data_IF_182315368115
#
_entry.id   IF_182315368115
#
_cell.length_a   1.000
_cell.length_b   1.000
_cell.length_c   1.000
_cell.angle_alpha   90.00
_cell.angle_beta   90.00
_cell.angle_gamma   90.00
#
_symmetry.space_group_name_H-M   'P 1'
#
loop_
_entity.id
_entity.type
_entity.pdbx_description
1 polymer ?
#
# COMPACT_ATOMS: atom_id res chain seq x y z
N UNK A 1 32.69 38.09 -22.61
CA UNK A 1 31.51 37.81 -23.58
C UNK A 1 31.82 39.49 -23.93
N UNK A 2 32.26 40.82 -23.48
CA UNK A 2 31.84 42.23 -23.48
C UNK A 2 32.68 42.15 -24.85
N UNK A 3 33.72 41.47 -25.34
CA UNK A 3 35.12 41.87 -26.52
C UNK A 3 34.18 42.02 -27.60
N UNK A 4 33.45 40.71 -28.12
CA UNK A 4 32.46 40.62 -29.24
C UNK A 4 31.45 41.77 -29.95
N UNK A 5 31.18 42.28 -28.96
CA UNK A 5 29.91 43.28 -29.20
C UNK A 5 30.79 44.48 -29.93
N UNK A 6 31.77 44.83 -29.16
CA UNK A 6 32.54 46.02 -29.42
C UNK A 6 32.40 46.33 -30.82
N UNK A 7 33.02 45.18 -31.30
CA UNK A 7 33.29 45.41 -32.85
C UNK A 7 32.14 45.67 -33.57
N UNK A 8 31.01 44.95 -33.58
CA UNK A 8 29.82 45.00 -33.93
C UNK A 8 29.11 46.47 -33.74
N UNK A 9 29.24 47.26 -32.87
CA UNK A 9 28.29 48.41 -31.92
C UNK A 9 29.59 49.27 -33.29
N UNK A 10 30.44 49.20 -33.08
CA UNK A 10 31.44 50.68 -34.25
C UNK A 10 31.26 49.96 -35.78
N UNK A 11 30.41 49.24 -36.09
CA UNK A 11 29.95 48.77 -37.69
C UNK A 11 28.02 49.12 -37.67
N UNK A 12 28.07 49.10 -36.78
CA UNK A 12 26.40 49.64 -36.47
C UNK A 12 26.76 51.33 -36.64
N UNK A 13 27.50 51.47 -35.89
CA UNK A 13 27.53 53.27 -35.45
C UNK A 13 27.73 53.98 -37.00
N UNK A 14 29.24 53.30 -37.77
CA UNK A 14 29.51 53.33 -39.18
C UNK A 14 28.66 53.56 -40.35
N UNK A 15 27.59 52.59 -39.96
CA UNK A 15 26.83 52.54 -40.89
C UNK A 15 25.84 53.18 -40.83
N UNK A 16 25.09 53.44 -39.61
CA UNK A 16 24.18 54.35 -39.00
C UNK A 16 24.58 55.78 -39.88
N UNK A 17 26.25 56.07 -39.25
CA UNK A 17 26.38 57.40 -40.10
C UNK A 17 26.05 57.80 -41.69
N UNK A 18 27.11 56.47 -42.30
CA UNK A 18 26.56 56.45 -43.82
C UNK A 18 25.50 56.50 -44.26
N UNK A 19 24.61 56.11 -43.54
CA UNK A 19 22.77 56.04 -44.14
C UNK A 19 22.63 57.22 -43.90
N UNK A 20 22.53 58.31 -42.53
CA UNK A 20 22.19 59.62 -42.34
C UNK A 20 22.91 60.74 -43.02
N UNK A 21 23.91 60.54 -43.32
CA UNK A 21 24.90 61.51 -44.04
C UNK A 21 24.28 61.30 -45.86
N UNK A 22 23.97 60.13 -46.31
CA UNK A 22 23.61 59.89 -47.73
C UNK A 22 21.90 60.24 -47.74
N UNK A 23 20.90 59.75 -46.77
CA UNK A 23 19.96 60.37 -46.49
C UNK A 23 20.33 61.92 -46.28
N UNK A 24 20.43 62.88 -45.51
CA UNK A 24 20.85 64.41 -45.46
C UNK A 24 20.93 64.67 -46.93
N UNK A 25 22.27 64.13 -47.91
CA UNK A 25 22.45 64.55 -49.64
C UNK A 25 21.11 64.20 -50.08
N UNK A 26 20.49 63.11 -50.44
CA UNK A 26 19.22 63.10 -50.95
C UNK A 26 18.65 64.02 -50.49
N UNK A 27 18.00 64.42 -49.28
CA UNK A 27 16.85 65.25 -49.20
C UNK A 27 17.66 66.83 -49.36
N UNK A 28 18.96 67.14 -48.98
CA UNK A 28 19.75 68.43 -49.92
C UNK A 28 19.07 68.28 -50.99
N UNK A 29 19.40 67.40 -52.28
CA UNK A 29 19.14 67.41 -53.73
C UNK A 29 17.48 67.87 -54.08
N UNK A 30 16.85 66.84 -52.88
CA UNK A 30 15.32 66.95 -53.16
C UNK A 30 15.07 68.32 -52.85
N UNK A 31 15.94 69.29 -52.13
CA UNK A 31 15.36 70.32 -52.18
C UNK A 31 15.72 71.48 -53.08
N UNK A 32 16.31 71.30 -52.91
CA UNK A 32 17.16 71.99 -54.40
C UNK A 32 16.61 71.65 -56.03
N UNK A 33 16.10 70.69 -56.04
CA UNK A 33 15.75 70.06 -57.66
C UNK A 33 13.97 70.86 -57.26
N UNK A 34 13.29 71.11 -55.86
CA UNK A 34 12.06 71.24 -55.42
C UNK A 34 12.52 72.77 -55.85
N UNK A 35 12.89 73.84 -55.35
CA UNK A 35 13.28 74.89 -56.08
C UNK A 35 13.39 75.37 -57.32
N UNK A 36 13.19 74.46 -58.25
CA UNK A 36 13.14 74.35 -59.58
C UNK A 36 11.97 75.02 -60.17
N UNK A 37 11.50 75.90 -60.03
CA UNK A 37 10.20 76.59 -60.30
C UNK A 37 9.85 77.02 -62.18
N UNK A 38 10.29 76.08 -62.44
CA UNK A 38 10.23 76.40 -64.05
C UNK A 38 9.22 75.49 -65.30
N UNK A 39 8.05 76.29 -65.50
CA UNK A 39 7.17 75.59 -65.97
C UNK A 39 7.85 74.82 -67.55
N UNK A 40 8.34 73.98 -67.63
CA UNK A 40 8.26 73.26 -68.94
C UNK A 40 9.13 74.00 -70.15
N UNK A 41 10.60 73.67 -70.34
CA UNK A 41 11.61 73.90 -71.33
C UNK A 41 13.08 73.75 -71.03
N UNK A 42 13.82 74.09 -72.07
CA UNK A 42 14.99 72.79 -71.52
C UNK A 42 16.22 74.48 -71.13
N UNK A 43 17.31 74.69 -70.63
CA UNK A 43 18.45 75.27 -70.75
C UNK A 43 18.15 76.09 -69.19
N UNK A 44 18.30 75.71 -67.77
CA UNK A 44 19.55 76.16 -67.59
C UNK A 44 19.80 75.24 -66.27
N UNK A 45 21.47 74.83 -65.99
CA UNK A 45 21.77 73.69 -64.63
C UNK A 45 21.28 74.52 -63.46
N UNK A 46 20.87 74.03 -62.39
CA UNK A 46 20.90 75.15 -61.04
C UNK A 46 22.02 74.67 -60.62
N UNK A 47 22.95 73.51 -60.65
CA UNK A 47 24.31 73.49 -60.49
C UNK A 47 25.28 72.87 -61.39
N UNK A 48 25.96 74.10 -61.67
CA UNK A 48 27.18 73.83 -62.59
C UNK A 48 27.42 72.48 -63.56
N UNK A 49 26.22 72.36 -64.37
CA UNK A 49 25.93 71.27 -65.29
C UNK A 49 25.97 69.90 -64.95
N UNK A 50 25.77 69.85 -63.78
CA UNK A 50 24.87 67.72 -63.16
C UNK A 50 24.00 67.26 -63.03
N UNK A 51 22.84 68.00 -62.95
CA UNK A 51 21.39 67.86 -62.42
C UNK A 51 20.22 68.90 -63.60
N UNK A 52 19.87 68.07 -64.44
CA UNK A 52 18.81 69.12 -65.17
C UNK A 52 17.54 69.19 -64.28
N UNK A 53 16.70 70.48 -64.55
CA UNK A 53 14.85 70.12 -64.16
C UNK A 53 14.15 68.86 -64.97
N UNK A 54 14.12 67.94 -63.73
CA UNK A 54 13.36 67.41 -64.81
C UNK A 54 12.08 66.65 -64.34
N UNK A 55 11.41 66.03 -65.12
CA UNK A 55 9.89 66.00 -64.86
C UNK A 55 9.39 65.40 -63.44
N UNK A 56 8.72 65.32 -62.93
CA UNK A 56 8.16 64.46 -61.73
C UNK A 56 8.06 63.01 -61.82
N UNK A 57 7.75 62.39 -63.07
CA UNK A 57 8.12 61.17 -63.16
C UNK A 57 9.62 60.27 -63.33
N UNK A 58 10.46 61.41 -64.25
CA UNK A 58 11.56 60.96 -64.15
C UNK A 58 12.75 61.32 -62.72
N UNK A 59 12.01 62.30 -61.14
CA UNK A 59 12.34 62.27 -60.46
C UNK A 59 12.33 61.30 -59.49
N UNK A 60 11.36 60.38 -59.87
CA UNK A 60 10.82 59.41 -59.18
C UNK A 60 11.77 58.32 -59.41
N UNK A 61 12.40 57.83 -60.66
CA UNK A 61 13.41 57.10 -61.00
C UNK A 61 14.98 57.26 -60.81
N UNK A 62 15.17 58.54 -60.79
CA UNK A 62 16.45 58.79 -59.99
C UNK A 62 16.22 58.75 -58.36
N UNK A 63 15.24 59.29 -57.73
CA UNK A 63 15.29 59.01 -56.45
C UNK A 63 14.95 57.18 -56.30
N UNK A 64 14.82 56.61 -56.95
CA UNK A 64 14.34 54.77 -56.79
C UNK A 64 15.92 54.36 -56.77
N UNK A 65 16.43 54.55 -58.23
CA UNK A 65 17.80 54.65 -58.36
C UNK A 65 19.18 55.31 -57.23
N UNK A 66 18.66 56.30 -56.82
CA UNK A 66 19.96 56.52 -55.52
C UNK A 66 19.52 55.91 -54.04
N UNK A 67 18.02 55.30 -54.06
CA UNK A 67 18.44 55.08 -52.42
C UNK A 67 18.59 52.78 -52.72
N UNK A 68 18.51 52.41 -54.32
CA UNK A 68 18.77 51.37 -54.72
C UNK A 68 19.96 50.71 -53.59
N UNK A 69 21.37 51.20 -53.71
CA UNK A 69 22.69 50.71 -52.87
C UNK A 69 22.54 50.84 -51.50
N UNK A 70 21.42 52.15 -50.70
CA UNK A 70 21.23 52.03 -49.53
C UNK A 70 20.37 50.79 -48.88
N UNK A 71 19.05 50.35 -49.56
CA UNK A 71 18.27 49.50 -49.56
C UNK A 71 19.27 48.29 -49.54
N UNK A 72 20.07 47.83 -50.34
CA UNK A 72 20.89 46.80 -50.43
C UNK A 72 22.12 46.26 -49.25
N UNK A 73 22.32 47.44 -48.75
CA UNK A 73 23.44 47.61 -47.75
C UNK A 73 22.65 47.10 -46.24
N UNK A 74 21.36 47.63 -46.37
CA UNK A 74 20.63 47.40 -45.07
C UNK A 74 20.32 45.59 -44.79
N UNK A 75 19.97 45.04 -46.58
CA UNK A 75 19.84 43.91 -46.08
C UNK A 75 20.64 43.13 -46.24
N UNK A 76 21.80 43.70 -46.92
CA UNK A 76 22.98 42.60 -46.21
C UNK A 76 23.50 42.31 -44.49
N UNK A 77 23.19 44.00 -44.47
CA UNK A 77 23.41 43.53 -42.85
C UNK A 77 22.35 42.78 -42.24
N UNK A 78 21.26 42.46 -42.37
CA UNK A 78 20.29 42.08 -42.11
C UNK A 78 20.56 40.26 -41.96
N UNK A 79 21.21 40.16 -43.49
CA UNK A 79 21.20 38.31 -43.42
C UNK A 79 22.46 38.48 -42.75
N UNK A 80 23.62 38.84 -42.44
CA UNK A 80 24.61 39.04 -42.16
C UNK A 80 24.56 38.14 -40.02
N UNK A 81 23.77 39.29 -39.46
CA UNK A 81 22.57 39.20 -38.07
C UNK A 81 22.61 37.99 -37.92
N UNK A 82 21.18 37.94 -38.99
CA UNK A 82 21.07 36.59 -39.13
C UNK A 82 21.68 34.98 -39.03
N UNK A 83 22.76 35.13 -39.68
CA UNK A 83 23.65 33.90 -39.99
C UNK A 83 24.66 33.47 -38.56
N UNK A 84 24.39 35.16 -37.78
CA UNK A 84 25.72 34.46 -36.73
C UNK A 84 24.84 34.11 -35.22
N UNK A 85 23.52 34.45 -35.46
CA UNK A 85 22.12 33.95 -34.45
C UNK A 85 22.22 32.58 -34.80
N UNK A 86 22.28 32.46 -36.09
CA UNK A 86 22.02 30.26 -36.91
C UNK A 86 23.22 29.66 -35.96
N UNK A 87 24.40 30.40 -35.90
CA UNK A 87 25.39 29.88 -35.33
C UNK A 87 25.88 29.68 -33.99
N UNK A 88 25.33 31.06 -33.47
CA UNK A 88 25.19 30.96 -31.39
C UNK A 88 23.87 29.61 -32.02
N UNK A 89 23.29 29.50 -32.12
CA UNK A 89 22.07 28.57 -32.01
C UNK A 89 22.42 26.69 -32.11
N UNK A 90 23.22 26.36 -32.81
CA UNK A 90 23.86 25.41 -33.35
C UNK A 90 24.67 24.99 -32.31
N UNK A 91 26.10 25.85 -31.65
CA UNK A 91 26.65 25.99 -30.64
C UNK A 91 25.92 25.67 -29.40
N UNK A 92 25.35 25.81 -28.92
CA UNK A 92 23.93 25.56 -27.96
C UNK A 92 23.39 24.40 -28.07
N UNK A 93 22.67 23.92 -29.64
CA UNK A 93 22.24 23.38 -29.39
C UNK A 93 23.01 21.67 -29.26
N UNK A 94 24.23 21.40 -29.78
CA UNK A 94 25.69 20.72 -29.17
C UNK A 94 26.10 20.91 -28.10
N UNK A 95 25.86 21.91 -26.83
CA UNK A 95 26.10 21.74 -25.43
C UNK A 95 24.77 21.11 -24.53
N UNK A 96 23.56 21.39 -25.60
CA UNK A 96 22.42 21.08 -25.16
C UNK A 96 22.30 19.54 -24.74
N UNK A 97 22.84 18.77 -26.65
CA UNK A 97 22.91 17.43 -26.46
C UNK A 97 23.39 16.73 -26.00
N UNK A 98 25.10 17.11 -25.39
CA UNK A 98 25.61 16.65 -24.65
C UNK A 98 24.80 16.43 -23.00
N UNK A 99 24.61 17.00 -22.64
CA UNK A 99 23.90 17.50 -21.21
C UNK A 99 22.32 16.23 -21.20
N UNK A 100 22.07 16.12 -22.43
CA UNK A 100 20.49 15.13 -22.44
C UNK A 100 21.09 13.89 -22.33
N UNK A 101 22.29 13.57 -23.26
CA UNK A 101 22.95 12.14 -23.03
C UNK A 101 23.38 11.54 -21.54
N UNK A 102 24.13 12.80 -20.97
CA UNK A 102 24.37 12.25 -19.90
C UNK A 102 23.42 12.36 -18.81
N UNK A 103 22.18 13.16 -19.14
CA UNK A 103 21.15 12.89 -17.99
C UNK A 103 20.43 11.27 -18.14
N UNK A 104 20.35 11.24 -19.38
CA UNK A 104 19.63 9.56 -19.97
C UNK A 104 20.48 8.74 -19.20
N UNK A 105 21.62 8.89 -19.06
CA UNK A 105 22.75 8.21 -18.09
C UNK A 105 22.34 7.65 -16.69
N UNK A 106 22.17 8.97 -16.26
CA UNK A 106 21.54 8.86 -15.07
C UNK A 106 20.21 8.72 -14.83
N UNK A 107 19.32 8.78 -15.76
CA UNK A 107 18.07 8.29 -15.63
C UNK A 107 18.18 6.83 -15.76
N UNK A 108 18.58 6.06 -16.59
CA UNK A 108 18.84 4.71 -16.30
C UNK A 108 19.41 4.04 -15.25
N UNK A 109 20.34 4.89 -15.35
CA UNK A 109 21.15 4.16 -13.62
C UNK A 109 20.03 4.11 -12.53
N UNK A 110 19.18 5.10 -12.46
CA UNK A 110 18.28 5.39 -11.25
C UNK A 110 17.49 4.60 -11.79
N UNK A 111 16.68 4.00 -12.78
CA UNK A 111 15.51 3.48 -13.22
C UNK A 111 15.84 1.69 -12.58
N UNK A 112 17.55 1.37 -13.11
CA UNK A 112 18.07 0.09 -12.41
C UNK A 112 17.88 0.18 -10.66
N UNK A 113 18.57 1.03 -10.37
CA UNK A 113 18.61 1.30 -9.15
C UNK A 113 16.82 1.03 -8.56
N UNK A 114 15.92 1.89 -8.97
CA UNK A 114 14.43 1.32 -8.12
C UNK A 114 14.06 -0.11 -8.48
N UNK A 115 14.56 -0.59 -10.00
CA UNK A 115 14.02 -2.15 -10.38
C UNK A 115 14.58 -2.55 -9.12
N UNK A 116 15.99 -2.72 -8.57
CA UNK A 116 16.53 -3.18 -7.75
C UNK A 116 16.12 -2.86 -6.77
N UNK A 117 15.58 -2.24 -6.17
CA UNK A 117 14.70 -1.55 -4.64
C UNK A 117 13.34 -2.15 -4.87
N UNK A 118 12.70 -2.03 -6.04
CA UNK A 118 11.33 -2.83 -5.78
C UNK A 118 11.27 -4.42 -5.85
N UNK A 119 12.20 -5.18 -6.53
CA UNK A 119 12.75 -6.44 -6.42
C UNK A 119 12.84 -7.11 -4.26
N UNK A 120 13.29 -5.90 -3.85
CA UNK A 120 13.79 -5.84 -2.47
C UNK A 120 12.47 -5.92 -1.97
N UNK A 121 11.77 -4.95 -1.78
CA UNK A 121 10.70 -4.63 -1.27
C UNK A 121 9.64 -5.74 -1.13
N UNK A 122 9.18 -6.46 -2.51
CA UNK A 122 8.80 -7.54 -2.61
C UNK A 122 9.32 -8.78 -2.05
N UNK A 123 10.94 -9.10 -2.21
CA UNK A 123 11.28 -10.15 -0.71
C UNK A 123 10.84 -9.47 0.55
N UNK A 124 10.98 -8.84 0.53
CA UNK A 124 10.73 -8.33 2.59
C UNK A 124 8.97 -8.25 2.49
N UNK A 125 8.36 -7.86 1.60
CA UNK A 125 6.90 -8.19 1.95
C UNK A 125 6.66 -9.62 2.31
N UNK A 126 7.12 -10.43 0.93
CA UNK A 126 6.61 -11.75 0.74
C UNK A 126 7.58 -12.33 2.20
N UNK A 127 8.64 -12.34 3.15
CA UNK A 127 9.12 -12.51 4.22
C UNK A 127 8.31 -12.31 5.64
N UNK A 128 7.48 -10.60 5.46
CA UNK A 128 6.68 -10.76 6.00
C UNK A 128 5.76 -11.20 6.32
N UNK A 129 5.09 -11.46 5.03
CA UNK A 129 3.93 -11.95 5.19
C UNK A 129 3.66 -13.70 5.80
N UNK A 130 4.84 -14.53 5.97
CA UNK A 130 5.08 -15.47 5.95
C UNK A 130 5.58 -15.64 7.63
N UNK A 131 6.07 -14.08 7.76
CA UNK A 131 6.41 -14.46 9.60
C UNK A 131 5.10 -14.53 10.19
N UNK A 132 3.97 -13.51 9.98
CA UNK A 132 2.93 -13.03 10.12
C UNK A 132 1.68 -14.45 10.03
N UNK A 133 1.97 -15.33 8.88
CA UNK A 133 0.96 -16.20 9.17
C UNK A 133 2.02 -17.62 9.90
N UNK A 134 3.18 -17.38 10.77
CA UNK A 134 3.63 -18.38 10.93
C UNK A 134 3.38 -17.81 12.65
N UNK A 135 3.13 -16.55 12.82
CA UNK A 135 2.83 -16.19 14.36
C UNK A 135 1.35 -16.46 14.40
N UNK A 136 0.74 -16.39 13.70
CA UNK A 136 -0.82 -16.43 13.86
C UNK A 136 -0.79 -18.15 14.16
N UNK A 137 -0.28 -18.70 13.51
CA UNK A 137 -0.43 -20.36 13.48
C UNK A 137 -0.17 -20.37 14.88
N UNK A 138 1.01 -20.13 15.65
CA UNK A 138 1.66 -20.24 17.07
C UNK A 138 0.66 -19.77 18.09
N UNK A 139 0.30 -18.50 17.50
CA UNK A 139 -0.31 -18.09 18.60
C UNK A 139 -1.82 -18.92 18.75
N UNK A 140 -2.53 -19.24 17.52
CA UNK A 140 -3.44 -20.40 17.75
C UNK A 140 -3.22 -21.52 18.16
N UNK A 141 -1.93 -22.04 18.33
CA UNK A 141 -1.65 -23.67 18.81
C UNK A 141 -1.32 -23.28 20.43
N UNK A 142 -1.42 -22.06 20.95
CA UNK A 142 -0.65 -21.71 21.94
C UNK A 142 -2.04 -21.47 22.60
N UNK A 143 -3.27 -20.86 22.32
CA UNK A 143 -4.29 -20.89 22.86
C UNK A 143 -4.73 -22.54 23.19
N UNK A 144 -4.74 -23.34 21.98
CA UNK A 144 -5.47 -24.20 22.39
C UNK A 144 -5.11 -24.92 23.65
N UNK A 145 -3.55 -25.00 23.33
CA UNK A 145 -3.29 -25.83 24.72
C UNK A 145 -3.32 -25.06 25.75
N UNK A 146 -3.46 -23.79 26.02
CA UNK A 146 -3.71 -22.78 27.04
C UNK A 146 -5.14 -23.55 27.78
N UNK A 147 -5.90 -23.76 26.69
CA UNK A 147 -7.67 -24.37 27.06
C UNK A 147 -7.51 -25.72 27.22
N UNK A 148 -6.68 -26.75 26.78
CA UNK A 148 -6.21 -27.87 27.29
C UNK A 148 -5.85 -27.98 28.73
N UNK A 149 -4.92 -27.23 29.01
CA UNK A 149 -3.93 -26.99 30.00
C UNK A 149 -5.32 -27.11 31.27
N UNK A 150 -5.92 -25.54 31.09
CA UNK A 150 -7.30 -25.51 32.04
C UNK A 150 -8.14 -26.53 31.98
N UNK A 151 -8.36 -27.38 31.17
CA UNK A 151 -9.37 -28.09 31.26
C UNK A 151 -9.06 -29.57 32.20
N UNK A 152 -7.38 -29.87 31.94
CA UNK A 152 -7.10 -30.89 33.07
C UNK A 152 -7.25 -30.31 34.45
N UNK A 153 -6.25 -29.04 34.24
CA UNK A 153 -6.38 -28.03 35.63
C UNK A 153 -7.92 -28.14 36.48
N UNK A 154 -8.66 -28.20 35.70
CA UNK A 154 -9.66 -27.61 36.63
C UNK A 154 -10.55 -29.32 36.88
N UNK A 155 -10.16 -30.39 36.34
CA UNK A 155 -10.71 -31.90 36.36
C UNK A 155 -10.07 -31.83 37.87
N UNK A 156 -8.37 -31.85 37.44
CA UNK A 156 -7.89 -32.00 38.78
C UNK A 156 -7.97 -31.78 40.01
N UNK A 157 -8.03 -30.43 39.63
CA UNK A 157 -8.32 -29.81 41.43
C UNK A 157 -9.97 -29.94 41.95
N UNK A 158 -10.75 -29.95 41.18
CA UNK A 158 -12.17 -30.22 41.13
C UNK A 158 -12.94 -31.17 41.66
N UNK A 159 -12.81 -31.82 40.62
CA UNK A 159 -13.11 -33.57 40.31
C UNK A 159 -12.46 -34.54 40.83
N UNK A 160 -11.29 -34.91 40.40
CA UNK A 160 -10.26 -35.87 40.90
C UNK A 160 -10.11 -35.99 42.30
N UNK A 161 -9.85 -36.51 43.00
CA UNK A 161 -9.74 -37.55 44.16
C UNK A 161 -11.42 -37.26 45.00
N UNK A 162 -12.29 -36.76 44.36
CA UNK A 162 -13.91 -36.28 44.73
C UNK A 162 -14.55 -37.41 44.23
N UNK A 163 -16.30 -37.64 44.68
CA UNK A 163 -17.30 -38.36 45.31
C UNK A 163 -18.08 -37.52 44.01
N UNK A 164 -17.75 -36.79 43.06
CA UNK A 164 -18.71 -35.99 42.27
C UNK A 164 -19.89 -36.95 40.99
N UNK A 165 -19.73 -38.20 40.78
CA UNK A 165 -20.98 -39.32 40.58
C UNK A 165 -21.47 -39.60 41.54
N UNK A 166 -22.34 -40.49 41.51
CA UNK A 166 -22.86 -41.40 42.26
C UNK A 166 -23.71 -42.66 41.14
N UNK A 167 -23.91 -42.95 41.67
CA UNK A 167 -24.81 -44.29 40.97
C UNK A 167 -25.70 -45.45 41.90
N UNK A 168 -27.07 -46.27 41.08
CA UNK A 168 -27.67 -46.72 41.94
C UNK A 168 -27.02 -47.84 42.78
N UNK A 169 -27.47 -47.90 43.78
CA UNK A 169 -27.20 -49.19 44.75
C UNK A 169 -28.32 -49.27 45.93
N UNK A 170 -28.75 -50.59 45.83
CA UNK A 170 -30.15 -51.29 46.83
C UNK A 170 -31.29 -49.85 46.98
N UNK A 171 -31.45 -49.30 45.57
CA UNK A 171 -32.48 -48.14 45.33
C UNK A 171 -32.23 -46.95 45.82
N UNK A 172 -30.72 -46.62 46.67
CA UNK A 172 -30.48 -45.41 46.37
C UNK A 172 -29.03 -45.06 45.76
N UNK A 173 -28.81 -43.82 45.41
CA UNK A 173 -27.64 -43.26 45.16
C UNK A 173 -26.74 -43.38 45.70
N UNK A 174 -25.68 -43.62 45.72
CA UNK A 174 -24.57 -43.94 46.29
C UNK A 174 -23.13 -43.01 45.26
N UNK A 175 -22.58 -41.81 46.09
CA UNK A 175 -21.52 -41.39 45.56
C UNK A 175 -20.31 -41.94 45.24
N UNK A 176 -19.33 -42.58 44.53
CA UNK A 176 -17.77 -43.21 45.06
C UNK A 176 -17.17 -41.81 44.19
N UNK A 177 -15.61 -42.61 44.90
CA UNK A 177 -14.57 -41.44 44.58
C UNK A 177 -14.21 -41.73 43.72
N UNK A 178 -14.18 -40.84 42.21
CA UNK A 178 -12.92 -40.86 40.78
C UNK A 178 -11.56 -40.57 41.51
N UNK A 179 -10.51 -41.71 41.43
CA UNK A 179 -9.17 -40.67 41.70
C UNK A 179 -8.37 -41.39 40.62
N UNK A 180 -7.84 -40.80 39.82
CA UNK A 180 -6.76 -40.86 38.86
C UNK A 180 -5.10 -40.81 39.68
N UNK A 181 -4.73 -41.71 39.53
CA UNK A 181 -3.22 -41.68 39.75
C UNK A 181 -2.62 -42.03 38.71
N UNK A 182 -2.39 -40.75 37.92
CA UNK A 182 -1.66 -40.65 36.79
C UNK A 182 -0.99 -39.89 36.36
N UNK A 183 0.14 -39.73 35.84
CA UNK A 183 1.06 -39.16 34.87
C UNK A 183 0.71 -37.07 34.70
N UNK A 184 1.63 -36.61 35.07
CA UNK A 184 1.71 -35.34 35.26
C UNK A 184 1.51 -34.73 33.56
N UNK A 185 1.71 -35.47 32.13
CA UNK A 185 1.10 -35.44 30.96
C UNK A 185 -0.21 -34.29 30.83
N UNK A 186 -0.53 -33.68 30.15
CA UNK A 186 -2.15 -33.19 30.31
C UNK A 186 -2.92 -34.46 29.17
N UNK A 187 -2.11 -35.40 28.52
CA UNK A 187 -2.61 -36.22 27.29
C UNK A 187 -3.46 -37.42 28.41
N UNK A 188 -2.70 -38.06 28.50
CA UNK A 188 -2.15 -39.35 29.56
C UNK A 188 -3.07 -38.71 30.64
N UNK A 189 -3.26 -37.77 31.00
CA UNK A 189 -4.50 -37.32 32.19
C UNK A 189 -6.08 -37.42 31.71
N UNK A 190 -5.95 -36.74 30.81
CA UNK A 190 -7.46 -36.48 29.96
C UNK A 190 -7.99 -37.73 29.26
N UNK A 191 -7.04 -38.19 28.89
CA UNK A 191 -7.68 -39.83 28.25
C UNK A 191 -8.10 -40.71 29.20
N UNK A 192 -6.78 -40.96 30.64
CA UNK A 192 -7.60 -41.96 31.52
C UNK A 192 -8.63 -41.12 32.64
N UNK A 193 -8.55 -39.88 32.41
CA UNK A 193 -9.67 -39.61 33.35
C UNK A 193 -11.03 -40.01 32.43
N UNK A 194 -11.07 -39.54 31.26
CA UNK A 194 -12.17 -40.50 30.41
C UNK A 194 -12.39 -41.82 30.59
N UNK A 195 -11.46 -42.61 30.67
CA UNK A 195 -11.80 -44.32 31.04
C UNK A 195 -11.94 -44.24 31.95
N UNK A 196 -11.61 -43.62 33.03
CA UNK A 196 -11.78 -44.17 34.59
C UNK A 196 -13.57 -43.73 34.98
N UNK A 197 -14.09 -42.48 34.30
CA UNK A 197 -15.25 -41.87 34.13
C UNK A 197 -16.53 -42.45 33.60
N UNK A 198 -15.78 -43.23 32.16
CA UNK A 198 -16.72 -44.00 31.42
C UNK A 198 -16.93 -45.33 31.56
N UNK A 199 -15.99 -45.76 32.30
CA UNK A 199 -15.89 -47.49 32.97
C UNK A 199 -17.34 -47.88 33.44
N UNK A 200 -18.07 -48.70 33.17
CA UNK A 200 -19.05 -49.53 34.23
C UNK A 200 -18.54 -49.63 35.39
N UNK A 201 -19.50 -49.49 36.55
CA UNK A 201 -19.40 -49.48 38.18
C UNK A 201 -20.19 -50.77 38.68
N UNK A 202 -20.27 -51.34 37.95
CA UNK A 202 -21.07 -52.76 38.19
C UNK A 202 -20.93 -53.35 38.56
N UNK A 203 -18.97 -53.53 38.80
CA UNK A 203 -18.28 -54.34 39.43
C UNK A 203 -18.32 -53.96 40.98
N UNK A 204 -18.19 -52.42 41.36
CA UNK A 204 -18.50 -51.74 42.35
C UNK A 204 -19.98 -51.48 42.97
N UNK A 205 -21.25 -52.56 42.46
CA UNK A 205 -22.23 -52.42 42.67
C UNK A 205 -23.33 -51.44 42.58
N UNK A 206 -22.85 -50.83 41.27
CA UNK A 206 -23.10 -49.35 41.06
C UNK A 206 -23.68 -49.34 39.75
N UNK A 207 -25.39 -49.41 39.50
CA UNK A 207 -25.84 -49.60 38.35
C UNK A 207 -26.18 -47.77 37.84
N UNK A 208 -25.82 -47.89 36.45
CA UNK A 208 -26.64 -46.58 35.96
C UNK A 208 -27.99 -46.73 36.18
N UNK A 209 -29.29 -45.40 35.96
CA UNK A 209 -27.99 -44.54 35.00
C UNK A 209 -26.46 -43.55 36.46
N UNK A 210 -25.71 -43.14 35.90
CA UNK A 210 -24.76 -42.20 36.85
C UNK A 210 -25.52 -40.75 36.90
N UNK A 211 -25.49 -40.20 38.01
CA UNK A 211 -25.47 -38.73 38.24
C UNK A 211 -24.99 -37.72 39.01
N UNK A 212 -24.46 -36.81 38.61
CA UNK A 212 -23.75 -35.57 39.29
C UNK A 212 -24.38 -35.36 40.73
N UNK A 213 -23.44 -35.58 41.28
CA UNK A 213 -23.73 -34.88 42.43
C UNK A 213 -24.44 -33.30 43.02
N UNK A 214 -25.18 -33.45 43.63
CA UNK A 214 -25.84 -31.71 43.26
C UNK A 214 -25.17 -30.61 43.77
N UNK A 215 -23.96 -30.79 45.21
CA UNK A 215 -22.89 -29.88 44.99
C UNK A 215 -21.68 -29.52 43.90
N UNK A 216 -21.60 -30.60 42.68
CA UNK A 216 -20.60 -30.75 41.74
C UNK A 216 -21.28 -30.38 40.46
N UNK A 217 -22.32 -29.83 40.02
CA UNK A 217 -22.84 -29.52 39.22
C UNK A 217 -22.53 -28.09 38.53
N UNK A 218 -22.12 -27.19 39.22
CA UNK A 218 -21.34 -25.91 38.87
C UNK A 218 -19.86 -26.63 38.40
N UNK A 219 -19.30 -27.33 38.98
CA UNK A 219 -17.96 -27.94 38.36
C UNK A 219 -17.86 -28.71 37.49
N UNK A 220 -18.82 -29.44 37.13
CA UNK A 220 -18.91 -30.65 35.88
C UNK A 220 -19.48 -29.66 34.88
N UNK A 221 -20.14 -28.75 34.92
CA UNK A 221 -20.99 -27.95 33.80
C UNK A 221 -19.72 -26.63 33.54
N UNK A 222 -18.66 -26.35 34.72
CA UNK A 222 -17.75 -25.88 34.10
C UNK A 222 -16.68 -26.69 33.00
N UNK A 223 -16.58 -28.02 33.34
CA UNK A 223 -15.61 -28.55 32.72
C UNK A 223 -16.16 -29.09 31.16
N UNK A 224 -17.55 -29.43 31.66
CA UNK A 224 -18.34 -29.74 29.88
C UNK A 224 -18.29 -28.01 29.43
N UNK A 225 -17.87 -26.53 29.52
CA UNK A 225 -17.74 -25.44 29.05
C UNK A 225 -16.38 -25.67 28.37
N UNK A 226 -15.43 -26.04 29.16
CA UNK A 226 -14.08 -25.93 28.98
C UNK A 226 -13.56 -26.86 27.77
N UNK A 227 -14.35 -28.56 27.87
CA UNK A 227 -14.31 -29.25 26.84
C UNK A 227 -14.82 -28.91 25.78
N UNK A 228 -16.24 -28.12 25.62
CA UNK A 228 -16.51 -27.62 24.38
C UNK A 228 -15.26 -26.39 23.62
N UNK A 229 -15.19 -25.89 24.45
CA UNK A 229 -14.19 -24.68 24.26
C UNK A 229 -13.01 -25.35 23.41
N UNK A 230 -12.23 -26.32 24.21
CA UNK A 230 -10.88 -27.03 23.23
C UNK A 230 -11.68 -27.57 21.87
N UNK A 231 -13.08 -27.99 21.59
CA UNK A 231 -13.64 -28.71 20.48
C UNK A 231 -13.75 -27.94 19.22
N UNK A 232 -14.00 -26.51 19.94
CA UNK A 232 -14.50 -25.34 18.90
C UNK A 232 -12.65 -25.04 18.22
N UNK A 233 -12.23 -24.99 19.79
CA UNK A 233 -10.56 -24.46 19.19
C UNK A 233 -9.88 -25.05 18.59
N UNK A 234 -9.99 -26.48 18.97
CA UNK A 234 -9.29 -28.04 17.96
C UNK A 234 -9.46 -28.18 16.40
N UNK A 235 -10.50 -27.33 16.46
CA UNK A 235 -11.23 -27.27 14.63
C UNK A 235 -10.31 -26.21 13.93
N UNK A 236 -9.92 -25.04 14.92
CA UNK A 236 -9.37 -23.93 14.28
C UNK A 236 -7.34 -24.43 14.18
N UNK A 237 -7.57 -25.19 14.98
CA UNK A 237 -5.89 -25.69 14.87
C UNK A 237 -5.35 -26.68 13.79
N UNK A 238 -4.55 -26.93 13.73
CA UNK A 238 -3.73 -27.73 12.55
C UNK A 238 -4.26 -28.91 12.50
N UNK A 239 -4.09 -29.87 11.34
CA UNK A 239 -4.30 -31.63 11.64
C UNK A 239 -4.05 -32.40 12.37
N UNK A 240 -2.46 -32.10 12.86
CA UNK A 240 -2.02 -32.51 13.92
C UNK A 240 -2.48 -32.55 15.06
N UNK A 241 -3.27 -31.25 16.39
CA UNK A 241 -3.89 -31.09 17.25
C UNK A 241 -4.99 -32.05 16.90
N UNK A 242 -6.09 -31.57 16.11
CA UNK A 242 -7.22 -32.02 16.03
C UNK A 242 -6.97 -34.05 15.90
N UNK A 243 -5.91 -34.24 15.08
CA UNK A 243 -5.27 -35.60 16.19
C UNK A 243 -5.77 -35.74 16.98
N UNK A 244 -4.70 -35.04 17.73
CA UNK A 244 -4.51 -35.45 19.45
C UNK A 244 -5.57 -35.04 20.44
N UNK A 245 -6.58 -34.24 19.88
CA UNK A 245 -7.85 -33.98 20.35
C UNK A 245 -8.33 -35.19 20.69
N UNK A 246 -8.60 -35.61 19.21
CA UNK A 246 -9.19 -37.26 18.99
C UNK A 246 -8.85 -37.88 20.22
N UNK A 247 -7.69 -38.22 20.26
CA UNK A 247 -6.81 -39.41 20.92
C UNK A 247 -7.31 -39.10 22.43
N UNK A 248 -7.42 -38.33 22.29
CA UNK A 248 -7.77 -37.56 24.21
C UNK A 248 -9.18 -37.98 24.57
N UNK A 249 -10.19 -38.07 23.33
CA UNK A 249 -11.61 -38.44 23.67
C UNK A 249 -12.34 -37.21 24.21
N UNK A 250 -11.94 -35.65 24.04
CA UNK A 250 -12.67 -34.88 24.90
C UNK A 250 -14.39 -34.76 24.57
N UNK A 251 -14.66 -35.33 22.69
CA UNK A 251 -15.58 -34.93 22.75
C UNK A 251 -16.81 -35.66 23.55
N UNK A 252 -16.48 -36.95 23.33
CA UNK A 252 -16.81 -38.34 24.39
C UNK A 252 -17.04 -37.86 25.74
N UNK A 253 -15.98 -36.80 26.34
CA UNK A 253 -16.07 -36.41 27.55
C UNK A 253 -17.03 -35.65 28.05
N UNK A 254 -16.79 -34.43 27.15
CA UNK A 254 -17.95 -33.04 26.81
C UNK A 254 -19.44 -33.85 26.90
N UNK A 255 -20.04 -34.87 26.07
CA UNK A 255 -20.93 -35.83 26.16
C UNK A 255 -21.23 -36.98 26.84
N UNK A 256 -20.21 -36.71 27.81
CA UNK A 256 -20.48 -37.84 29.40
C UNK A 256 -20.63 -36.94 30.45
N UNK A 257 -20.04 -35.68 30.15
CA UNK A 257 -21.05 -34.67 31.42
C UNK A 257 -21.86 -34.00 31.24
N UNK A 258 -22.28 -33.62 29.48
CA UNK A 258 -24.05 -33.75 29.65
C UNK A 258 -24.85 -34.45 29.98
N UNK A 259 -24.68 -35.62 29.28
CA UNK A 259 -25.70 -36.69 30.08
C UNK A 259 -25.67 -36.83 31.59
N UNK A 260 -24.55 -36.67 32.22
CA UNK A 260 -25.07 -36.88 33.62
C UNK A 260 -25.59 -35.56 34.30
N UNK A 261 -25.43 -34.64 33.77
CA UNK A 261 -25.78 -33.35 33.87
C UNK A 261 -27.47 -33.73 33.98
N UNK A 262 -28.06 -33.82 32.69
CA UNK A 262 -29.07 -34.23 32.11
C UNK A 262 -29.59 -35.14 33.03
N UNK A 263 -29.02 -36.20 33.62
CA UNK A 263 -29.76 -37.27 34.62
C UNK A 263 -29.37 -36.57 36.01
N UNK A 264 -28.86 -36.01 36.35
CA UNK A 264 -29.60 -34.85 37.57
C UNK A 264 -30.55 -34.28 37.25
N UNK A 265 -31.15 -33.69 36.50
CA UNK A 265 -31.91 -33.02 36.25
C UNK A 265 -33.41 -33.48 36.19
N UNK A 266 -33.21 -34.97 35.39
CA UNK A 266 -34.19 -36.06 35.62
C UNK A 266 -34.55 -36.32 36.70
N UNK A 267 -33.92 -36.78 37.91
CA UNK A 267 -33.96 -37.27 39.16
C UNK A 267 -34.25 -36.15 40.00
N UNK A 268 -34.01 -34.78 39.77
CA UNK A 268 -35.01 -33.73 40.55
C UNK A 268 -36.31 -33.31 39.83
N UNK A 269 -36.79 -33.89 38.97
CA UNK A 269 -38.36 -33.66 38.23
C UNK A 269 -38.94 -34.95 38.81
N UNK A 270 -38.16 -36.46 39.09
CA UNK A 270 -39.41 -37.02 39.77
C UNK A 270 -39.28 -37.03 41.30
N UNK A 271 -38.14 -36.55 41.40
CA UNK A 271 -38.43 -36.29 43.05
C UNK A 271 -39.48 -35.43 43.43
N UNK A 272 -39.94 -34.05 42.74
CA UNK A 272 -40.70 -33.04 42.92
C UNK A 272 -42.29 -33.68 42.52
N UNK A 273 -42.51 -34.81 41.60
CA UNK A 273 -43.31 -35.27 41.23
C UNK A 273 -44.41 -36.27 42.49
N UNK A 274 -43.71 -36.77 42.86
CA UNK A 274 -44.02 -37.41 44.47
C UNK A 274 -43.82 -37.04 45.31
N UNK A 275 -43.24 -35.80 45.52
CA UNK A 275 -43.91 -34.90 47.01
C UNK A 275 -45.28 -34.10 46.53
N UNK A 276 -46.01 -33.90 45.22
CA UNK A 276 -46.95 -33.23 45.08
C UNK A 276 -48.35 -34.41 44.94
N UNK A 277 -47.96 -35.51 44.89
CA UNK A 277 -48.86 -36.62 44.86
C UNK A 277 -49.06 -37.12 46.00
N UNK A 278 -48.38 -36.70 47.21
CA UNK A 278 -48.40 -37.73 48.88
C UNK A 278 -48.61 -36.28 49.22
N UNK A 279 -48.64 -34.91 48.90
CA UNK A 279 -49.16 -33.97 49.30
C UNK A 279 -50.47 -33.71 48.93
N UNK A 280 -51.42 -34.62 48.31
CA UNK A 280 -53.23 -34.36 47.38
C UNK A 280 -53.85 -35.40 48.72
N UNK A 281 -53.42 -36.14 49.02
CA UNK A 281 -53.61 -37.55 49.66
C UNK A 281 -53.58 -37.53 51.27
N UNK A 282 -53.28 -36.25 51.79
CA UNK A 282 -53.74 -35.99 53.14
C UNK A 282 -54.25 -34.69 53.43
#
# INVERSE_FOLDING_TARGET
>A
MYRKYQGLWWAISFMAIVLIAWTALGLYLLIETAACNVATGPEEPILHGVLPCVTPNEMGDILAGFFAPAAFFVLTGAVFLQSLELKAQRDELAETRTVFLEQNKLIETQTRAAQASANLFEVQNSILKLQEERMAAKALDEECNEALEQLAHHLRNELDGTNWQAGKAHGNYMGFRVNFTGEEETIAFLRGFYNLVSADHVGRGLSPPYLVGTTFEPAVRRAHVLATRVLTLSAMCGIDRQALVETMRVKELADLFADRINNLFAEQLSRRGDQSENSKSG
#
